data_IF_885729401731
#
_entry.id   IF_885729401731
#
_cell.length_a   1.000
_cell.length_b   1.000
_cell.length_c   1.000
_cell.angle_alpha   90.00
_cell.angle_beta   90.00
_cell.angle_gamma   90.00
#
_symmetry.space_group_name_H-M   'P 1'
#
loop_
_entity.id
_entity.type
_entity.pdbx_description
1 polymer ?
#
# COMPACT_ATOMS: atom_id res chain seq x y z
N UNK A 1 10.20 17.96 -1.17
CA UNK A 1 10.28 16.37 -1.51
C UNK A 1 9.31 15.59 -1.69
N UNK A 2 8.72 14.56 -2.87
CA UNK A 2 7.72 14.00 -2.71
C UNK A 2 7.89 12.95 -1.13
N UNK A 3 6.92 12.83 -0.31
CA UNK A 3 6.19 12.01 0.22
C UNK A 3 7.07 10.59 0.31
N UNK A 4 8.47 10.42 0.70
CA UNK A 4 8.43 9.03 0.47
C UNK A 4 8.11 7.49 1.44
N UNK A 5 6.46 7.89 1.96
CA UNK A 5 6.04 7.34 2.83
C UNK A 5 4.68 7.45 2.60
N UNK A 6 3.55 6.41 2.34
CA UNK A 6 1.85 6.52 1.91
C UNK A 6 1.20 5.94 3.60
N UNK A 7 0.26 6.73 3.33
CA UNK A 7 -0.49 6.10 4.62
C UNK A 7 -1.80 5.87 4.38
N UNK A 8 -2.48 4.56 4.77
CA UNK A 8 -3.32 4.34 4.86
C UNK A 8 -4.08 3.68 5.74
N UNK A 9 -5.75 3.58 5.61
CA UNK A 9 -6.36 3.20 6.41
C UNK A 9 -7.36 2.02 6.03
N UNK A 10 -7.92 0.87 6.70
CA UNK A 10 -8.66 -0.01 6.30
C UNK A 10 -10.46 0.08 6.94
N UNK A 11 -11.14 -0.07 5.26
CA UNK A 11 -11.77 0.42 5.81
C UNK A 11 -13.06 -1.30 6.30
N UNK A 12 -13.96 -0.71 7.27
CA UNK A 12 -14.34 -2.01 7.47
C UNK A 12 -14.93 -2.70 6.80
N UNK A 13 -14.29 -3.93 6.69
CA UNK A 13 -15.15 -5.07 5.57
C UNK A 13 -16.89 -5.35 6.23
N UNK A 14 -17.84 -5.31 5.47
CA UNK A 14 -19.07 -5.84 6.00
C UNK A 14 -18.70 -7.30 5.77
N UNK A 15 -18.15 -8.04 6.75
CA UNK A 15 -18.01 -9.78 6.52
C UNK A 15 -19.02 -10.44 5.92
N UNK A 16 -20.19 -10.25 5.50
CA UNK A 16 -20.95 -10.57 5.29
C UNK A 16 -21.40 -10.53 3.65
N UNK A 17 -20.07 -10.04 2.84
CA UNK A 17 -20.27 -10.45 1.01
C UNK A 17 -18.73 -10.63 1.21
N UNK A 18 -19.26 -12.51 1.12
CA UNK A 18 -17.62 -13.67 0.66
C UNK A 18 -16.93 -12.47 -0.91
N UNK A 19 -15.52 -12.64 -0.67
CA UNK A 19 -14.91 -11.74 -1.85
C UNK A 19 -14.95 -10.38 -2.18
N UNK A 20 -15.08 -9.75 -1.00
CA UNK A 20 -14.40 -8.51 -1.20
C UNK A 20 -12.79 -8.46 -0.74
N UNK A 21 -11.83 -8.03 -1.31
CA UNK A 21 -10.63 -7.72 -0.46
C UNK A 21 -10.14 -6.73 0.05
N UNK A 22 -9.26 -7.12 1.23
CA UNK A 22 -9.17 -6.01 2.01
C UNK A 22 -8.57 -4.35 1.61
N UNK A 23 -9.94 -4.07 1.75
CA UNK A 23 -9.85 -2.65 0.67
C UNK A 23 -9.40 -1.24 1.82
N UNK A 24 -7.67 -1.40 1.73
CA UNK A 24 -6.83 0.11 2.18
C UNK A 24 -7.02 0.90 1.22
N UNK A 25 -7.48 1.89 1.73
CA UNK A 25 -7.51 3.19 0.79
C UNK A 25 -6.64 4.49 1.84
N UNK A 26 -6.11 4.88 0.83
CA UNK A 26 -4.85 5.58 0.64
C UNK A 26 -5.27 7.11 1.92
N UNK A 27 -4.54 7.80 2.74
CA UNK A 27 -4.94 9.28 3.12
C UNK A 27 -4.85 10.11 1.78
N UNK A 28 -5.49 11.19 1.89
CA UNK A 28 -5.00 11.92 1.15
C UNK A 28 -3.76 12.92 1.43
N UNK A 29 -2.91 13.87 0.23
CA UNK A 29 -1.80 14.01 0.05
C UNK A 29 -1.45 15.32 1.47
N UNK A 30 -2.61 15.99 1.79
CA UNK A 30 -2.12 17.00 3.27
C UNK A 30 -2.38 15.98 4.35
N UNK A 31 -3.39 14.91 4.17
CA UNK A 31 -3.40 14.10 5.82
C UNK A 31 -1.93 13.27 5.61
N UNK A 32 -1.65 12.56 4.67
CA UNK A 32 -0.46 12.29 4.96
C UNK A 32 0.45 13.13 5.09
N UNK A 33 1.33 14.54 5.04
CA UNK A 33 1.63 15.37 5.57
C UNK A 33 1.48 15.34 6.95
N UNK A 34 0.79 15.88 7.64
CA UNK A 34 0.28 16.09 9.06
C UNK A 34 0.47 14.54 10.23
N UNK A 35 0.29 13.50 9.16
CA UNK A 35 0.31 12.20 9.77
C UNK A 35 2.04 11.88 10.19
N UNK A 36 2.34 11.92 8.69
CA UNK A 36 4.31 11.19 9.04
C UNK A 36 5.10 12.78 9.53
N UNK A 37 4.76 14.05 9.51
CA UNK A 37 5.56 15.14 10.20
C UNK A 37 4.97 14.99 11.83
N UNK A 38 3.82 14.27 12.04
CA UNK A 38 3.42 13.84 13.56
C UNK A 38 4.32 12.68 14.21
N UNK A 39 4.33 12.07 13.32
CA UNK A 39 4.94 10.17 13.40
C UNK A 39 6.18 11.11 13.47
N UNK A 40 7.26 11.58 12.91
CA UNK A 40 8.58 11.92 12.43
C UNK A 40 8.85 12.68 13.88
N UNK A 41 8.07 13.32 14.34
CA UNK A 41 8.08 13.81 15.64
C UNK A 41 7.94 13.46 16.59
N UNK A 42 7.88 11.83 16.82
CA UNK A 42 7.32 10.72 17.88
C UNK A 42 6.86 11.05 19.06
N UNK A 43 5.33 12.07 18.12
CA UNK A 43 4.30 12.01 18.94
C UNK A 43 3.30 10.80 18.98
N UNK A 44 2.96 10.94 20.24
CA UNK A 44 1.86 9.72 20.52
C UNK A 44 0.81 9.16 19.57
N UNK A 45 0.10 10.39 19.05
CA UNK A 45 -1.31 10.56 18.55
C UNK A 45 -0.96 11.88 17.42
N UNK A 46 -2.13 11.92 16.80
CA UNK A 46 -2.51 12.80 15.52
C UNK A 46 -3.92 13.46 15.40
N UNK A 47 -4.43 14.08 15.52
CA UNK A 47 -5.77 14.39 15.24
C UNK A 47 -5.80 15.48 14.28
N UNK A 48 -6.71 14.57 13.52
CA UNK A 48 -7.12 14.79 11.95
C UNK A 48 -8.93 14.80 11.61
N UNK A 49 -9.25 16.04 11.85
CA UNK A 49 -11.13 16.55 11.41
C UNK A 49 -11.87 16.16 13.26
N UNK A 50 -12.44 14.62 12.53
CA UNK A 50 -13.58 13.81 13.29
C UNK A 50 -12.23 12.54 13.91
N UNK A 51 -11.31 12.50 13.43
CA UNK A 51 -10.67 11.40 13.90
C UNK A 51 -8.82 11.41 14.34
N UNK A 52 -8.81 10.30 15.41
CA UNK A 52 -7.84 10.22 15.82
C UNK A 52 -6.60 9.21 15.46
N UNK A 53 -5.30 9.56 15.26
CA UNK A 53 -4.61 8.24 14.89
C UNK A 53 -3.57 7.97 15.79
N UNK A 54 -3.82 7.13 16.45
CA UNK A 54 -2.22 6.70 17.76
C UNK A 54 -1.92 5.72 17.33
N UNK A 55 -0.21 6.12 17.14
CA UNK A 55 0.42 5.20 15.92
C UNK A 55 1.06 4.15 17.17
N UNK A 56 1.25 4.49 18.39
CA UNK A 56 1.35 3.20 19.44
C UNK A 56 0.68 1.98 18.61
N UNK A 57 -0.10 2.01 18.34
CA UNK A 57 -0.87 1.04 17.75
C UNK A 57 -1.39 0.98 16.26
N UNK A 58 -1.28 1.85 15.87
CA UNK A 58 -1.71 2.14 14.56
C UNK A 58 -3.04 2.01 14.29
N UNK A 59 -3.64 3.00 14.86
CA UNK A 59 -4.96 2.82 14.69
C UNK A 59 -5.89 4.12 14.94
N UNK A 60 -6.98 4.13 13.71
CA UNK A 60 -7.31 5.81 13.80
C UNK A 60 -9.02 5.28 14.65
N UNK A 61 -9.23 6.15 15.37
CA UNK A 61 -10.42 6.09 16.16
C UNK A 61 -11.25 7.26 16.08
N UNK A 62 -12.85 7.32 15.26
CA UNK A 62 -13.41 8.43 15.56
C UNK A 62 -13.91 9.18 16.93
N UNK A 63 -13.66 10.70 16.42
CA UNK A 63 -13.67 11.24 18.43
C UNK A 63 -15.28 11.19 18.12
N UNK A 64 -16.45 10.77 17.93
CA UNK A 64 -17.97 11.09 17.57
C UNK A 64 -18.36 9.55 18.02
N UNK A 65 -17.83 8.53 17.81
CA UNK A 65 -17.90 7.51 17.73
C UNK A 65 -16.55 6.64 18.42
N UNK A 66 -16.13 6.00 19.41
CA UNK A 66 -15.08 5.62 19.49
C UNK A 66 -15.11 3.87 19.69
N UNK A 67 -16.57 3.62 19.18
CA UNK A 67 -16.39 2.04 18.50
C UNK A 67 -15.96 1.72 17.33
N UNK A 68 -16.34 3.12 16.10
CA UNK A 68 -15.29 2.90 14.85
C UNK A 68 -14.31 3.44 15.24
N UNK A 69 -13.53 1.71 14.73
CA UNK A 69 -11.66 2.30 14.57
C UNK A 69 -11.78 1.07 13.68
N UNK A 70 -10.57 2.00 12.64
CA UNK A 70 -10.17 1.83 11.85
C UNK A 70 -8.17 1.49 11.77
N UNK A 71 -7.96 0.13 11.54
CA UNK A 71 -6.31 0.21 11.50
C UNK A 71 -6.02 1.09 10.12
N UNK A 72 -4.15 1.76 10.40
CA UNK A 72 -3.53 2.02 9.73
C UNK A 72 -2.48 1.54 9.37
N UNK A 73 -1.68 2.32 8.29
CA UNK A 73 -0.74 1.52 7.89
C UNK A 73 0.48 2.20 7.32
N UNK A 74 1.76 2.59 7.21
CA UNK A 74 2.73 3.18 6.85
C UNK A 74 3.66 2.19 6.29
N UNK A 75 3.48 2.64 4.77
CA UNK A 75 4.62 1.92 3.47
C UNK A 75 5.45 2.99 3.25
N UNK A 76 6.66 2.46 2.79
CA UNK A 76 7.94 3.57 1.97
C UNK A 76 7.74 3.04 0.76
N UNK A 77 7.43 4.03 0.13
CA UNK A 77 7.13 4.14 -1.75
C UNK A 77 8.66 4.39 -1.75
N UNK A 78 9.69 3.42 -2.33
CA UNK A 78 10.68 4.11 -3.24
C UNK A 78 10.31 4.34 -4.48
N UNK A 79 10.74 5.93 -5.10
CA UNK A 79 10.46 6.15 -5.72
C UNK A 79 11.01 5.39 -7.23
N UNK A 80 10.76 4.31 -7.55
CA UNK A 80 11.30 3.71 -8.93
C UNK A 80 10.74 4.54 -10.03
N UNK A 81 11.91 5.08 -10.76
CA UNK A 81 11.59 5.88 -11.68
C UNK A 81 10.07 5.11 -12.44
N UNK A 82 9.65 5.88 -13.28
CA UNK A 82 8.65 5.43 -14.07
C UNK A 82 9.51 4.24 -15.28
N UNK A 83 10.33 4.77 -15.98
CA UNK A 83 11.07 3.84 -16.55
C UNK A 83 11.22 1.99 -15.80
N UNK A 84 11.33 1.90 -14.56
CA UNK A 84 11.92 0.92 -14.02
C UNK A 84 11.09 0.03 -13.93
N UNK A 85 9.27 0.56 -13.73
CA UNK A 85 8.07 -0.72 -14.10
C UNK A 85 8.10 -1.10 -15.12
N UNK A 86 8.41 -0.75 -16.08
CA UNK A 86 8.32 -1.55 -17.53
C UNK A 86 9.06 -2.41 -17.47
N UNK A 87 10.12 -2.78 -16.94
CA UNK A 87 11.33 -3.69 -16.92
C UNK A 87 11.40 -4.57 -15.28
N UNK A 88 10.28 -4.69 -14.76
CA UNK A 88 9.81 -5.37 -13.46
C UNK A 88 8.95 -6.29 -14.08
N UNK A 89 8.11 -5.74 -15.27
CA UNK A 89 6.78 -6.70 -15.75
C UNK A 89 7.44 -7.99 -16.49
N UNK A 90 8.74 -7.83 -16.98
CA UNK A 90 9.29 -8.94 -17.88
C UNK A 90 10.08 -9.64 -17.34
N UNK A 91 10.14 -9.79 -15.92
CA UNK A 91 11.22 -10.69 -15.58
C UNK A 91 10.27 -11.73 -14.68
N UNK A 92 9.17 -11.66 -14.92
CA UNK A 92 8.28 -13.09 -14.28
C UNK A 92 7.39 -14.18 -15.04
N UNK A 93 7.94 -14.02 -16.60
CA UNK A 93 7.32 -14.96 -17.94
C UNK A 93 8.46 -15.40 -18.31
N UNK A 94 9.54 -16.13 -17.49
CA UNK A 94 10.33 -16.49 -18.54
C UNK A 94 11.51 -17.99 -17.89
N UNK A 95 10.17 -18.82 -17.54
CA UNK A 95 10.87 -19.95 -16.60
C UNK A 95 9.20 -20.99 -16.82
N UNK A 96 8.62 -20.79 -17.79
CA UNK A 96 7.54 -21.86 -18.04
C UNK A 96 7.16 -22.08 -19.82
N UNK A 97 7.77 -22.36 -20.29
CA UNK A 97 7.98 -23.55 -21.35
C UNK A 97 8.82 -23.99 -22.37
N UNK A 98 9.99 -24.83 -21.77
CA UNK A 98 9.72 -26.26 -22.62
C UNK A 98 11.03 -26.58 -23.74
N UNK A 99 11.59 -27.06 -23.86
CA UNK A 99 12.92 -27.73 -24.06
C UNK A 99 12.24 -28.18 -25.41
N UNK A 100 12.38 -27.54 -26.71
CA UNK A 100 12.31 -28.49 -27.95
C UNK A 100 13.84 -28.30 -29.04
N UNK A 101 14.98 -29.06 -28.82
CA UNK A 101 15.78 -28.92 -29.67
C UNK A 101 15.67 -29.19 -30.92
N UNK A 102 16.14 -27.85 -31.75
CA UNK A 102 16.24 -28.18 -33.12
C UNK A 102 17.16 -29.12 -33.81
N UNK A 103 15.99 -29.87 -34.46
CA UNK A 103 16.71 -30.30 -35.33
C UNK A 103 16.56 -30.06 -36.42
N UNK A 104 18.01 -29.14 -36.71
CA UNK A 104 18.34 -29.22 -38.35
C UNK A 104 17.74 -30.36 -39.08
N UNK A 105 17.31 -30.30 -40.41
CA UNK A 105 17.68 -31.67 -41.41
C UNK A 105 17.90 -30.56 -42.62
N UNK A 106 18.98 -30.84 -43.30
CA UNK A 106 19.58 -30.70 -44.71
C UNK A 106 18.82 -31.17 -46.01
N UNK A 107 18.82 -29.97 -47.11
CA UNK A 107 19.14 -30.90 -48.71
C UNK A 107 18.62 -32.16 -49.18
N UNK A 108 17.44 -31.81 -49.90
CA UNK A 108 17.96 -31.73 -51.69
C UNK A 108 16.80 -31.24 -52.29
#
# INVERSE_FOLDING_TARGET
MPNKYQWFWRSSINCAISNIREDWQKFSDVEITIIEDAYQKQRDHVELNNDIIYFKHFLQINKLDSTKTKSVKRIFCENRSKEEQFHSFRRNVWWTQTNYPDNEDKGE
#
